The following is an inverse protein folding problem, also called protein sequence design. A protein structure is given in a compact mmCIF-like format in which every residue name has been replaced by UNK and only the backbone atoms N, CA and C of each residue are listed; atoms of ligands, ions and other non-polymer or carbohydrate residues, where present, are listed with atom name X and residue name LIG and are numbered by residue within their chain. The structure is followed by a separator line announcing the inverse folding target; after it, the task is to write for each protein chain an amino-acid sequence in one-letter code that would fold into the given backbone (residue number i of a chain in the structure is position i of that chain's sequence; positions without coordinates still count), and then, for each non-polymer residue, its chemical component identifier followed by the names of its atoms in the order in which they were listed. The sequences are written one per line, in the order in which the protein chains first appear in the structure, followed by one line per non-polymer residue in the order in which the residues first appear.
data_IF_296247077711
#
_entry.id   IF_296247077711
#
_cell.length_a   1.000
_cell.length_b   1.000
_cell.length_c   1.000
_cell.angle_alpha   90.00
_cell.angle_beta   90.00
_cell.angle_gamma   90.00
#
_symmetry.space_group_name_H-M   'P 1'
#
loop_
_entity.id
_entity.type
_entity.pdbx_description
1 polymer ?
#
# COMPACT_ATOMS: atom_id res chain seq x y z
N UNK A 1 -74.97 -88.70 -41.42
CA UNK A 1 -74.03 -89.37 -41.01
C UNK A 1 -72.71 -89.01 -41.82
N UNK A 2 -72.94 -88.39 -43.27
CA UNK A 2 -71.47 -87.52 -43.81
C UNK A 2 -71.46 -86.33 -43.38
N UNK A 3 -72.61 -85.30 -43.85
CA UNK A 3 -72.46 -83.59 -43.46
C UNK A 3 -71.94 -83.56 -41.79
N UNK A 4 -72.36 -84.22 -40.54
CA UNK A 4 -72.40 -84.21 -39.58
C UNK A 4 -70.76 -84.84 -39.29
N UNK A 5 -70.39 -85.59 -40.11
CA UNK A 5 -68.45 -85.66 -40.18
C UNK A 5 -68.00 -84.87 -40.85
N UNK A 6 -68.35 -84.13 -41.53
CA UNK A 6 -67.73 -82.97 -42.22
C UNK A 6 -67.64 -81.88 -41.20
N UNK A 7 -69.01 -81.02 -40.44
CA UNK A 7 -69.00 -80.14 -39.82
C UNK A 7 -67.95 -80.62 -38.81
N UNK A 8 -67.96 -81.82 -38.32
CA UNK A 8 -67.17 -82.02 -37.32
C UNK A 8 -65.62 -81.62 -37.35
N UNK A 9 -65.02 -82.35 -38.51
CA UNK A 9 -64.03 -81.98 -39.11
C UNK A 9 -63.32 -80.35 -39.56
N UNK A 10 -64.51 -80.00 -39.58
CA UNK A 10 -64.50 -78.25 -39.85
C UNK A 10 -64.35 -77.71 -38.52
N UNK A 11 -64.93 -77.81 -37.93
CA UNK A 11 -64.86 -77.62 -35.81
C UNK A 11 -63.67 -78.07 -35.23
N UNK A 12 -62.92 -78.84 -35.45
CA UNK A 12 -61.84 -79.68 -34.90
C UNK A 12 -60.31 -78.63 -35.64
N UNK A 13 -60.32 -78.49 -37.04
CA UNK A 13 -59.83 -77.78 -37.69
C UNK A 13 -59.48 -76.11 -37.69
N UNK A 14 -60.87 -75.77 -36.91
CA UNK A 14 -61.48 -74.40 -36.49
C UNK A 14 -60.61 -74.12 -34.95
N UNK A 15 -61.12 -75.43 -34.33
CA UNK A 15 -60.70 -75.31 -32.83
C UNK A 15 -58.97 -75.31 -32.92
N UNK A 16 -58.34 -75.93 -33.77
CA UNK A 16 -56.61 -76.12 -34.03
C UNK A 16 -56.10 -74.39 -34.27
N UNK A 17 -56.98 -73.79 -35.34
CA UNK A 17 -56.45 -72.87 -35.61
C UNK A 17 -56.56 -71.84 -34.41
N UNK A 18 -57.79 -71.89 -33.30
CA UNK A 18 -57.91 -70.76 -32.44
C UNK A 18 -56.77 -71.05 -31.53
N UNK A 19 -56.54 -71.90 -31.41
CA UNK A 19 -55.73 -72.79 -30.07
C UNK A 19 -54.13 -72.19 -30.65
N UNK A 20 -53.58 -72.60 -32.11
CA UNK A 20 -52.58 -71.48 -32.39
C UNK A 20 -52.15 -70.35 -31.91
N UNK A 21 -53.57 -69.51 -32.55
CA UNK A 21 -53.51 -68.15 -32.58
C UNK A 21 -53.59 -67.73 -31.16
N UNK A 22 -53.93 -68.84 -29.62
CA UNK A 22 -54.07 -68.27 -28.31
C UNK A 22 -52.33 -68.21 -27.81
N UNK A 23 -51.83 -69.50 -28.33
CA UNK A 23 -50.47 -69.66 -28.47
C UNK A 23 -49.68 -68.90 -29.35
N UNK A 24 -49.98 -68.30 -30.10
CA UNK A 24 -49.02 -66.90 -30.42
C UNK A 24 -49.24 -66.07 -29.49
N UNK A 25 -50.14 -65.37 -29.19
CA UNK A 25 -50.70 -64.49 -28.15
C UNK A 25 -49.58 -64.68 -26.53
N UNK A 26 -49.84 -65.67 -26.12
CA UNK A 26 -49.22 -66.27 -25.10
C UNK A 26 -47.43 -66.31 -24.90
N UNK A 27 -47.27 -66.04 -25.83
CA UNK A 27 -45.32 -66.39 -26.94
C UNK A 27 -45.08 -65.19 -26.63
N UNK A 28 -46.20 -64.45 -27.43
CA UNK A 28 -45.44 -62.75 -27.38
C UNK A 28 -45.35 -62.26 -25.94
N UNK A 29 -46.22 -62.18 -24.95
CA UNK A 29 -46.06 -61.87 -23.63
C UNK A 29 -44.90 -61.92 -23.19
N UNK A 30 -44.06 -63.33 -23.12
CA UNK A 30 -42.99 -64.35 -23.24
C UNK A 30 -41.74 -63.23 -23.61
N UNK A 31 -42.01 -62.79 -25.12
CA UNK A 31 -40.81 -62.48 -25.87
C UNK A 31 -40.29 -60.97 -25.55
N UNK A 32 -42.03 -60.24 -24.77
CA UNK A 32 -41.80 -58.73 -24.87
C UNK A 32 -41.77 -58.07 -23.66
N UNK A 33 -41.67 -59.35 -22.68
CA UNK A 33 -41.68 -58.93 -20.99
C UNK A 33 -43.03 -57.71 -20.61
N UNK A 34 -43.46 -58.03 -21.70
CA UNK A 34 -45.28 -57.70 -20.87
C UNK A 34 -46.29 -58.74 -20.48
N UNK A 35 -47.09 -58.54 -19.82
CA UNK A 35 -48.14 -59.47 -19.19
C UNK A 35 -49.34 -59.59 -20.61
N UNK A 36 -48.87 -60.08 -22.14
CA UNK A 36 -50.03 -59.68 -22.74
C UNK A 36 -50.25 -61.05 -23.24
N UNK A 37 -51.43 -61.51 -23.16
CA UNK A 37 -52.06 -63.08 -22.92
C UNK A 37 -53.37 -62.93 -23.89
N UNK A 38 -53.92 -61.62 -24.47
CA UNK A 38 -55.16 -61.59 -24.86
C UNK A 38 -54.98 -59.95 -25.90
N UNK A 39 -55.50 -59.76 -27.02
CA UNK A 39 -55.60 -58.66 -27.90
C UNK A 39 -55.99 -57.68 -27.33
N UNK A 40 -56.94 -58.18 -25.61
CA UNK A 40 -57.29 -56.87 -25.21
C UNK A 40 -56.56 -56.34 -24.14
N UNK A 41 -55.31 -57.12 -23.51
CA UNK A 41 -54.03 -56.65 -23.02
C UNK A 41 -52.93 -55.69 -23.68
N UNK A 42 -53.08 -55.74 -25.07
CA UNK A 42 -51.76 -55.37 -25.42
C UNK A 42 -52.98 -54.06 -25.63
N UNK A 43 -53.83 -53.70 -25.91
CA UNK A 43 -54.70 -52.65 -25.80
C UNK A 43 -54.44 -51.41 -24.62
N UNK A 44 -54.80 -52.46 -23.56
CA UNK A 44 -54.47 -51.53 -22.23
C UNK A 44 -53.23 -51.45 -21.99
N UNK A 45 -52.09 -52.38 -22.31
CA UNK A 45 -50.95 -51.62 -22.44
C UNK A 45 -50.38 -50.61 -23.32
N UNK A 46 -50.35 -50.73 -24.57
CA UNK A 46 -50.66 -49.60 -25.07
C UNK A 46 -51.36 -48.11 -25.01
N UNK A 47 -52.42 -48.48 -23.97
CA UNK A 47 -53.27 -46.67 -23.49
C UNK A 47 -52.64 -46.33 -22.21
N UNK A 48 -51.61 -47.09 -21.38
CA UNK A 48 -50.62 -46.95 -20.61
C UNK A 48 -49.59 -46.54 -20.99
N UNK A 49 -49.30 -46.76 -21.79
CA UNK A 49 -47.73 -46.41 -22.24
C UNK A 49 -48.35 -45.18 -22.87
N UNK A 50 -49.08 -45.03 -23.88
CA UNK A 50 -49.43 -43.77 -24.37
C UNK A 50 -50.13 -42.56 -23.46
N UNK A 51 -50.67 -42.62 -22.27
CA UNK A 51 -50.94 -41.76 -21.17
C UNK A 51 -49.44 -41.41 -20.37
N UNK A 52 -48.83 -42.42 -19.91
CA UNK A 52 -47.43 -42.14 -19.38
C UNK A 52 -46.70 -41.50 -20.37
N UNK A 53 -46.06 -41.69 -21.98
CA UNK A 53 -45.88 -40.45 -22.66
C UNK A 53 -46.03 -39.40 -22.27
N UNK A 54 -47.53 -38.95 -22.33
CA UNK A 54 -48.22 -38.00 -22.51
C UNK A 54 -48.12 -37.12 -20.86
N UNK A 55 -47.93 -37.52 -19.62
CA UNK A 55 -47.46 -37.47 -18.50
C UNK A 55 -46.47 -36.85 -18.58
N UNK A 56 -44.90 -37.45 -18.97
CA UNK A 56 -43.60 -37.28 -19.41
C UNK A 56 -43.38 -35.78 -20.58
N UNK A 57 -44.63 -35.96 -21.55
CA UNK A 57 -44.49 -34.50 -22.28
C UNK A 57 -45.05 -33.37 -21.38
N UNK A 58 -45.87 -33.73 -20.64
CA UNK A 58 -46.80 -32.74 -19.60
C UNK A 58 -45.40 -32.08 -18.59
N UNK A 59 -44.86 -33.18 -18.26
CA UNK A 59 -43.37 -32.49 -17.32
C UNK A 59 -42.30 -32.11 -17.84
N UNK A 60 -42.19 -32.45 -18.75
CA UNK A 60 -40.91 -32.22 -19.60
C UNK A 60 -41.12 -31.07 -20.52
N UNK A 61 -42.03 -29.93 -20.62
CA UNK A 61 -42.72 -28.58 -21.26
C UNK A 61 -42.85 -28.08 -19.74
N UNK A 62 -43.63 -28.67 -18.49
CA UNK A 62 -43.17 -27.51 -17.38
C UNK A 62 -41.89 -27.37 -17.07
N UNK A 63 -40.62 -28.25 -17.05
CA UNK A 63 -39.29 -28.19 -16.75
C UNK A 63 -38.90 -27.34 -17.80
N UNK A 64 -39.11 -27.10 -19.41
CA UNK A 64 -38.40 -26.66 -19.97
C UNK A 64 -38.90 -24.90 -20.03
N UNK A 65 -40.31 -24.64 -19.20
CA UNK A 65 -40.54 -23.32 -19.31
C UNK A 65 -40.24 -23.05 -17.94
N UNK A 66 -40.15 -23.77 -17.30
CA UNK A 66 -39.34 -23.16 -15.55
C UNK A 66 -37.90 -22.71 -16.30
N UNK A 67 -36.97 -23.92 -16.50
CA UNK A 67 -35.76 -23.18 -17.61
C UNK A 67 -35.65 -22.18 -18.50
N UNK A 68 -36.27 -22.13 -19.14
CA UNK A 68 -36.64 -20.56 -19.85
C UNK A 68 -36.59 -19.53 -18.90
N UNK A 69 -37.39 -19.60 -17.90
CA UNK A 69 -38.03 -18.00 -17.06
C UNK A 69 -36.80 -18.01 -16.09
N UNK A 70 -36.09 -19.24 -15.39
CA UNK A 70 -35.22 -19.06 -14.87
C UNK A 70 -33.83 -18.38 -15.72
N UNK A 71 -33.73 -18.98 -16.91
CA UNK A 71 -32.19 -17.96 -17.82
C UNK A 71 -32.83 -16.78 -17.98
N UNK A 72 -33.65 -16.44 -18.42
CA UNK A 72 -34.21 -15.23 -18.27
C UNK A 72 -34.07 -14.15 -17.07
N UNK A 73 -34.66 -14.76 -16.05
CA UNK A 73 -34.06 -13.84 -14.95
C UNK A 73 -32.84 -13.81 -14.26
N UNK A 74 -32.16 -14.84 -14.51
CA UNK A 74 -30.35 -14.80 -14.79
C UNK A 74 -29.81 -13.87 -15.57
N UNK A 75 -30.11 -13.81 -17.14
CA UNK A 75 -30.03 -12.78 -17.51
C UNK A 75 -30.11 -11.57 -16.94
N UNK A 76 -31.05 -11.24 -16.70
CA UNK A 76 -31.96 -9.91 -16.19
C UNK A 76 -31.09 -9.06 -15.40
N UNK A 77 -30.42 -10.01 -14.37
CA UNK A 77 -29.79 -10.48 -13.35
C UNK A 77 -28.18 -9.58 -13.47
N UNK A 78 -28.19 -10.17 -14.82
CA UNK A 78 -26.59 -9.86 -15.17
C UNK A 78 -26.06 -8.54 -15.73
N UNK A 79 -27.63 -8.27 -16.08
CA UNK A 79 -27.46 -7.19 -16.81
C UNK A 79 -27.58 -6.16 -15.99
N UNK A 80 -28.48 -6.02 -14.54
CA UNK A 80 -28.52 -5.53 -13.63
C UNK A 80 -27.02 -5.29 -13.01
N UNK A 81 -26.57 -5.94 -12.80
CA UNK A 81 -25.14 -6.17 -12.10
C UNK A 81 -24.47 -5.07 -12.98
N UNK A 82 -24.09 -5.62 -14.19
CA UNK A 82 -23.57 -5.06 -15.37
C UNK A 82 -23.60 -3.06 -15.40
N UNK A 83 -24.89 -2.50 -15.30
CA UNK A 83 -24.80 -1.68 -14.82
C UNK A 83 -24.61 -1.13 -13.55
N UNK A 84 -24.83 -1.76 -12.39
CA UNK A 84 -24.83 -1.24 -11.19
C UNK A 84 -23.08 -1.05 -10.98
N UNK A 85 -22.22 -1.84 -11.38
CA UNK A 85 -20.99 -2.05 -11.83
C UNK A 85 -20.46 -0.68 -12.36
N UNK A 86 -20.90 -0.31 -13.64
CA UNK A 86 -20.81 1.04 -14.17
C UNK A 86 -21.42 2.02 -13.60
N UNK A 87 -22.20 2.61 -12.75
CA UNK A 87 -22.65 3.53 -12.44
C UNK A 87 -21.57 3.73 -10.75
N UNK A 88 -21.28 2.53 -10.14
CA UNK A 88 -20.22 2.24 -8.97
C UNK A 88 -19.02 2.59 -9.76
N UNK A 89 -18.46 2.67 -10.62
CA UNK A 89 -17.11 3.60 -11.46
C UNK A 89 -17.78 4.68 -11.45
N UNK A 90 -18.27 5.05 -12.29
CA UNK A 90 -18.63 6.79 -12.31
C UNK A 90 -18.58 7.28 -11.00
N UNK A 91 -19.36 6.99 -9.91
CA UNK A 91 -19.67 7.51 -9.26
C UNK A 91 -18.10 7.63 -8.12
N UNK A 92 -17.25 6.71 -8.13
CA UNK A 92 -16.17 6.24 -7.82
C UNK A 92 -14.95 7.26 -8.34
N UNK A 93 -14.75 7.54 -9.98
CA UNK A 93 -14.35 8.89 -10.55
C UNK A 93 -14.88 10.04 -10.50
N UNK A 94 -16.48 10.69 -10.05
CA UNK A 94 -16.77 11.40 -9.36
C UNK A 94 -15.98 12.15 -8.30
N UNK A 95 -16.21 11.09 -7.11
CA UNK A 95 -15.63 11.40 -5.87
C UNK A 95 -14.34 11.72 -5.53
N UNK A 96 -13.42 10.81 -6.85
CA UNK A 96 -11.73 11.26 -6.80
C UNK A 96 -11.48 12.99 -7.79
N UNK A 97 -12.47 13.13 -8.52
CA UNK A 97 -12.50 14.30 -8.66
C UNK A 97 -12.60 15.46 -7.89
N UNK A 98 -13.62 15.62 -6.35
CA UNK A 98 -14.12 16.15 -6.07
C UNK A 98 -13.15 16.28 -4.78
N UNK A 99 -12.65 15.13 -4.48
CA UNK A 99 -11.58 15.15 -3.46
C UNK A 99 -10.42 16.01 -3.82
N UNK A 100 -10.15 15.64 -5.09
CA UNK A 100 -8.83 16.05 -5.77
C UNK A 100 -8.92 17.93 -5.49
N UNK A 101 -10.37 18.23 -5.63
CA UNK A 101 -10.50 20.13 -5.84
C UNK A 101 -10.40 20.13 -4.22
N UNK A 102 -11.05 19.35 -3.70
CA UNK A 102 -10.99 19.82 -1.76
C UNK A 102 -9.56 19.60 -1.37
N UNK A 103 -8.93 19.28 -1.91
CA UNK A 103 -7.22 19.47 -1.33
C UNK A 103 -6.92 20.46 -2.07
N UNK A 104 -7.45 20.69 -3.46
CA UNK A 104 -7.06 22.49 -3.77
C UNK A 104 -7.05 23.38 -2.95
N UNK A 105 -8.72 23.26 -2.64
CA UNK A 105 -9.35 24.59 -2.03
C UNK A 105 -8.50 24.86 -0.72
N UNK A 106 -8.77 23.22 -0.26
CA UNK A 106 -7.45 23.15 1.39
C UNK A 106 -6.57 24.21 1.11
N UNK A 107 -5.45 23.35 0.21
CA UNK A 107 -3.88 24.25 0.28
C UNK A 107 -4.17 25.79 -0.15
N UNK A 108 -4.96 26.48 -0.88
CA UNK A 108 -5.58 27.75 -1.13
C UNK A 108 -6.32 28.32 0.02
N UNK A 109 -7.01 27.56 0.92
CA UNK A 109 -7.19 28.27 2.19
C UNK A 109 -6.24 28.14 3.06
N UNK A 110 -5.15 27.19 3.29
CA UNK A 110 -3.87 27.78 3.90
C UNK A 110 -3.13 28.83 3.35
N UNK A 111 -2.20 28.63 2.04
CA UNK A 111 -2.21 30.23 1.72
C UNK A 111 -2.81 31.29 2.28
N UNK A 112 -3.74 31.46 1.72
CA UNK A 112 -4.86 32.77 2.37
C UNK A 112 -4.54 32.82 3.67
N UNK A 113 -4.65 32.11 4.38
CA UNK A 113 -4.84 32.09 6.16
C UNK A 113 -3.19 32.70 6.68
N UNK A 114 -2.29 32.42 6.13
CA UNK A 114 -0.58 32.61 5.83
C UNK A 114 -0.64 33.96 5.45
N UNK A 115 -1.02 34.36 4.59
CA UNK A 115 -1.01 35.44 3.94
C UNK A 115 -1.52 36.60 4.83
N UNK A 116 -2.69 36.23 5.26
CA UNK A 116 -3.68 36.93 6.43
C UNK A 116 -2.71 37.70 7.68
N UNK A 117 -2.35 36.54 7.77
CA UNK A 117 -1.64 36.78 9.39
C UNK A 117 -0.15 36.80 9.29
N UNK A 118 0.51 37.00 7.93
CA UNK A 118 1.25 37.68 8.04
C UNK A 118 1.31 39.44 7.87
N UNK A 119 -0.38 39.67 7.05
CA UNK A 119 -0.22 41.12 7.26
C UNK A 119 -1.03 41.52 8.27
N UNK A 120 -1.62 40.67 9.49
CA UNK A 120 -1.62 40.95 10.62
C UNK A 120 -0.66 41.38 11.59
N UNK A 121 0.44 40.40 11.55
CA UNK A 121 1.76 40.87 12.18
C UNK A 121 2.46 42.03 11.67
N UNK A 122 2.09 42.70 10.55
CA UNK A 122 2.75 43.72 9.87
C UNK A 122 2.09 44.72 10.98
N UNK A 123 0.66 44.80 10.18
CA UNK A 123 -0.14 45.84 11.23
C UNK A 123 -0.05 45.59 12.62
N UNK A 124 0.20 44.79 13.61
CA UNK A 124 0.47 44.49 15.20
C UNK A 124 2.11 45.17 15.25
N UNK A 125 3.35 44.75 14.11
CA UNK A 125 4.32 45.81 14.46
C UNK A 125 3.93 47.01 14.44
N UNK A 126 3.40 47.68 13.48
CA UNK A 126 3.51 48.91 13.22
C UNK A 126 2.13 49.57 14.42
N UNK A 127 1.17 49.32 14.79
CA UNK A 127 0.33 49.12 15.71
C UNK A 127 1.32 49.05 17.08
N UNK A 128 2.52 48.89 17.57
CA UNK A 128 3.23 48.75 18.69
C UNK A 128 4.18 49.99 18.39
N UNK A 129 4.80 50.19 17.20
CA UNK A 129 5.42 51.55 17.03
C UNK A 129 4.44 52.04 17.37
N UNK A 130 3.37 52.80 16.93
CA UNK A 130 2.46 53.93 16.93
C UNK A 130 2.21 54.11 18.30
N UNK A 131 1.76 53.39 19.09
CA UNK A 131 1.00 52.95 20.67
C UNK A 131 2.16 53.42 21.09
N UNK A 132 3.59 53.85 21.17
CA UNK A 132 4.55 54.40 21.60
C UNK A 132 4.28 56.23 21.94
N UNK A 133 3.54 56.82 20.82
CA UNK A 133 3.21 58.12 20.82
C UNK A 133 1.23 58.19 20.35
N UNK A 134 0.75 58.82 21.76
CA UNK A 134 -0.41 59.11 21.90
C UNK A 134 -1.75 58.33 21.23
N UNK A 135 -2.92 58.43 22.55
CA UNK A 135 -4.07 57.82 21.81
C UNK A 135 -5.15 58.89 21.24
N UNK A 136 -4.70 57.68 19.74
CA UNK A 136 -5.51 58.39 18.41
C UNK A 136 -6.62 57.47 18.08
N UNK A 137 -8.04 58.18 17.73
CA UNK A 137 -9.46 57.70 17.19
C UNK A 137 -9.17 56.57 16.50
N UNK A 138 -8.16 55.89 15.89
CA UNK A 138 -7.63 54.96 14.98
C UNK A 138 -7.76 53.56 15.82
N UNK A 139 -7.57 53.77 17.47
CA UNK A 139 -7.47 52.31 17.99
C UNK A 139 -9.20 52.49 18.54
N UNK A 140 -9.65 53.57 18.66
CA UNK A 140 -11.52 53.11 18.86
C UNK A 140 -12.61 52.59 17.62
N UNK A 141 -11.19 52.56 16.21
CA UNK A 141 -11.97 51.80 15.17
C UNK A 141 -11.01 50.45 15.10
N UNK A 142 -9.85 50.34 15.38
CA UNK A 142 -9.43 48.46 15.64
C UNK A 142 -9.99 48.21 16.54
N UNK A 143 -10.62 48.82 17.53
CA UNK A 143 -11.18 47.85 18.77
C UNK A 143 -12.47 47.44 18.09
N UNK A 144 -13.36 48.72 17.38
CA UNK A 144 -15.07 47.87 16.73
C UNK A 144 -14.38 46.70 15.67
N UNK A 145 -13.37 46.93 14.91
CA UNK A 145 -13.31 46.22 14.08
C UNK A 145 -12.71 44.44 14.27
N UNK A 146 -11.95 44.62 15.73
CA UNK A 146 -11.63 43.63 16.35
C UNK A 146 -13.24 43.11 16.89
N UNK A 147 -14.10 43.59 17.25
CA UNK A 147 -15.47 43.42 18.02
C UNK A 147 -15.87 42.93 17.03
N UNK A 148 -16.31 43.31 15.52
CA UNK A 148 -17.01 42.65 14.64
C UNK A 148 -16.40 41.37 13.92
N UNK A 149 -14.62 41.13 14.42
CA UNK A 149 -14.14 39.82 13.97
C UNK A 149 -14.53 38.63 14.88
N UNK A 150 -14.63 39.22 16.14
CA UNK A 150 -15.10 38.31 17.25
C UNK A 150 -16.49 37.84 16.78
N UNK A 151 -17.04 38.81 16.96
CA UNK A 151 -18.43 38.48 16.54
C UNK A 151 -18.66 37.38 15.43
N UNK A 152 -17.77 37.76 14.53
CA UNK A 152 -18.17 37.03 13.16
C UNK A 152 -17.81 35.35 13.70
N UNK A 153 -16.60 35.30 14.12
CA UNK A 153 -16.11 34.03 14.62
C UNK A 153 -17.06 33.32 15.76
N UNK A 154 -17.43 34.19 16.95
CA UNK A 154 -18.69 33.61 17.43
C UNK A 154 -19.70 32.79 16.67
N UNK A 155 -20.42 33.24 15.49
CA UNK A 155 -21.48 33.24 14.54
C UNK A 155 -21.04 31.84 13.68
N UNK A 156 -19.67 32.06 13.03
CA UNK A 156 -19.07 30.87 12.59
C UNK A 156 -19.24 29.87 13.52
N UNK A 157 -18.73 29.78 14.97
CA UNK A 157 -18.03 28.54 15.66
C UNK A 157 -19.89 28.22 15.71
N UNK A 158 -20.97 28.84 16.21
CA UNK A 158 -22.31 28.36 16.54
C UNK A 158 -22.85 27.81 15.46
N UNK A 159 -22.69 28.12 14.03
CA UNK A 159 -22.98 27.57 12.99
C UNK A 159 -22.03 26.48 12.76
N UNK A 160 -21.05 25.83 13.17
CA UNK A 160 -20.48 24.91 12.34
C UNK A 160 -20.87 24.18 13.90
N UNK A 161 -21.11 24.19 15.32
CA UNK A 161 -21.38 24.01 16.41
C UNK A 161 -23.20 23.16 15.75
N UNK A 162 -23.96 23.78 15.57
CA UNK A 162 -25.38 23.76 14.86
C UNK A 162 -25.42 22.36 13.68
N UNK A 163 -24.03 22.23 12.44
CA UNK A 163 -23.57 21.49 11.65
C UNK A 163 -23.43 20.26 12.21
N UNK A 164 -22.55 20.51 13.22
CA UNK A 164 -21.78 18.89 14.09
C UNK A 164 -23.20 18.33 14.87
N UNK A 165 -23.72 19.40 15.56
CA UNK A 165 -25.24 18.76 15.90
C UNK A 165 -26.28 17.97 14.94
N UNK A 166 -26.59 18.66 14.16
CA UNK A 166 -27.41 17.31 12.66
C UNK A 166 -26.80 16.98 12.18
N UNK A 167 -25.44 16.69 12.35
CA UNK A 167 -24.38 15.26 11.51
C UNK A 167 -24.64 14.70 12.46
N UNK A 168 -24.80 14.16 13.76
CA UNK A 168 -24.78 13.53 14.86
C UNK A 168 -26.23 12.59 15.05
N UNK A 169 -26.99 13.77 14.83
CA UNK A 169 -28.68 13.29 14.76
C UNK A 169 -28.77 12.36 13.73
N UNK A 170 -28.37 12.87 12.78
CA UNK A 170 -28.35 11.80 11.62
C UNK A 170 -27.74 10.84 11.30
N UNK A 171 -26.63 10.68 12.21
CA UNK A 171 -26.12 9.62 12.22
C UNK A 171 -26.74 8.80 13.62
N UNK A 172 -27.03 8.97 14.23
CA UNK A 172 -28.43 8.66 15.32
C UNK A 172 -29.03 7.58 14.32
N UNK A 173 -29.77 8.35 13.45
CA UNK A 173 -31.23 7.73 12.81
C UNK A 173 -30.66 6.51 12.08
N UNK A 174 -29.17 6.81 11.19
CA UNK A 174 -28.92 5.51 10.13
C UNK A 174 -28.03 4.49 11.46
N UNK A 175 -27.98 4.37 12.43
CA UNK A 175 -27.53 3.59 13.46
C UNK A 175 -28.73 2.89 13.70
N UNK A 176 -30.09 3.66 14.61
CA UNK A 176 -31.26 2.83 14.83
C UNK A 176 -31.62 2.26 12.59
N UNK A 177 -31.93 2.87 12.11
CA UNK A 177 -31.64 1.70 10.50
C UNK A 177 -31.32 0.69 10.47
N UNK A 178 -29.78 0.86 10.60
CA UNK A 178 -29.15 -0.10 10.65
C UNK A 178 -29.67 -1.61 11.75
N UNK A 179 -29.87 -0.94 13.11
CA UNK A 179 -30.63 -1.58 14.02
C UNK A 179 -31.79 -2.78 13.43
N UNK A 180 -32.48 -1.76 13.22
CA UNK A 180 -33.67 -2.30 12.74
C UNK A 180 -33.57 -3.28 11.30
N UNK A 181 -32.93 -2.84 10.43
CA UNK A 181 -32.68 -3.69 9.30
C UNK A 181 -32.00 -5.19 9.98
N UNK A 182 -30.77 -5.17 10.84
CA UNK A 182 -30.17 -6.24 11.56
C UNK A 182 -31.18 -7.17 12.07
N UNK A 183 -32.32 -6.67 12.91
CA UNK A 183 -33.64 -7.69 13.35
C UNK A 183 -34.43 -8.29 12.44
N UNK A 184 -34.59 -7.70 11.25
CA UNK A 184 -35.06 -7.92 10.37
C UNK A 184 -34.33 -8.98 9.57
N UNK A 185 -33.24 -8.98 9.26
CA UNK A 185 -32.20 -10.58 9.11
C UNK A 185 -32.62 -11.52 9.88
N UNK A 186 -32.47 -11.26 11.13
CA UNK A 186 -32.28 -12.42 12.16
C UNK A 186 -33.60 -13.56 12.43
N UNK A 187 -34.56 -12.21 12.20
CA UNK A 187 -35.89 -12.67 11.90
C UNK A 187 -36.43 -13.61 10.40
N UNK A 188 -35.97 -12.86 9.55
CA UNK A 188 -35.80 -14.20 8.21
C UNK A 188 -35.03 -15.21 8.20
N UNK A 189 -33.70 -15.18 9.01
CA UNK A 189 -32.99 -16.03 9.28
C UNK A 189 -33.51 -17.50 10.22
N UNK A 190 -34.43 -17.23 11.25
CA UNK A 190 -34.88 -17.68 12.00
C UNK A 190 -36.44 -18.58 11.63
N UNK A 191 -36.81 -17.70 10.32
CA UNK A 191 -37.92 -18.32 9.45
C UNK A 191 -37.41 -19.53 8.39
N UNK A 192 -35.80 -19.29 8.11
CA UNK A 192 -35.60 -20.18 7.28
C UNK A 192 -34.92 -21.70 7.60
N UNK A 193 -34.61 -21.36 9.40
CA UNK A 193 -34.27 -22.28 9.95
C UNK A 193 -35.29 -23.42 10.47
N UNK A 194 -36.76 -22.93 10.63
CA UNK A 194 -37.60 -23.82 10.37
C UNK A 194 -37.88 -24.54 9.72
N UNK A 195 -37.51 -23.97 8.04
CA UNK A 195 -38.24 -25.08 6.89
C UNK A 195 -37.17 -26.09 6.38
N UNK A 196 -36.14 -25.99 6.97
CA UNK A 196 -34.95 -26.60 6.61
C UNK A 196 -34.95 -28.06 6.99
N UNK A 197 -35.74 -28.01 8.13
CA UNK A 197 -35.68 -30.12 8.93
C UNK A 197 -36.00 -30.85 7.96
N UNK A 198 -36.13 -31.21 6.39
CA UNK A 198 -36.84 -31.75 5.43
C UNK A 198 -35.29 -32.09 4.21
N UNK A 199 -34.21 -32.41 4.18
CA UNK A 199 -34.00 -32.58 2.90
C UNK A 199 -32.57 -33.96 3.80
N UNK A 200 -32.56 -34.70 2.53
CA UNK A 200 -31.42 -35.47 2.54
C UNK A 200 -30.15 -34.97 2.00
N UNK A 201 -29.39 -36.58 2.56
CA UNK A 201 -28.08 -36.71 2.65
C UNK A 201 -27.00 -36.58 1.28
N UNK A 202 -27.87 -36.38 -0.23
CA UNK A 202 -27.80 -36.36 -1.67
C UNK A 202 -26.68 -34.79 -1.65
N UNK A 203 -27.64 -33.79 -0.37
CA UNK A 203 -27.08 -32.42 -0.82
C UNK A 203 -25.92 -31.88 -0.41
N UNK A 204 -25.68 -32.91 0.65
CA UNK A 204 -24.17 -32.92 1.09
C UNK A 204 -22.92 -33.10 0.56
N UNK A 205 -23.03 -34.29 -0.03
CA UNK A 205 -22.25 -34.49 -1.20
C UNK A 205 -21.54 -33.71 -2.17
N UNK A 206 -22.93 -32.92 -3.57
CA UNK A 206 -23.19 -32.10 -3.73
C UNK A 206 -22.68 -30.70 -3.38
N UNK A 207 -22.79 -30.32 -1.98
CA UNK A 207 -22.34 -28.91 -1.33
C UNK A 207 -20.43 -29.46 -1.05
N UNK A 208 -20.19 -30.54 -0.81
CA UNK A 208 -18.69 -30.89 -0.69
C UNK A 208 -17.98 -30.51 -1.84
N UNK A 209 -18.48 -30.99 -3.33
CA UNK A 209 -17.85 -30.70 -4.42
C UNK A 209 -17.94 -29.23 -5.04
N UNK A 210 -19.13 -28.54 -4.73
CA UNK A 210 -18.82 -27.22 -5.05
C UNK A 210 -18.42 -26.37 -4.15
N UNK A 211 -18.04 -26.74 -2.70
CA UNK A 211 -17.12 -26.08 -1.61
C UNK A 211 -15.87 -26.34 -2.14
N UNK A 212 -15.01 -27.73 -2.74
CA UNK A 212 -13.94 -27.47 -2.84
C UNK A 212 -13.67 -26.75 -4.50
N UNK A 213 -14.35 -26.87 -5.17
CA UNK A 213 -14.93 -26.13 -6.77
C UNK A 213 -14.55 -24.83 -6.46
N UNK A 214 -15.33 -23.82 -5.31
CA UNK A 214 -14.90 -22.58 -5.29
C UNK A 214 -13.38 -22.45 -4.30
N UNK A 215 -12.79 -23.46 -3.53
CA UNK A 215 -11.55 -23.16 -3.36
C UNK A 215 -10.63 -23.49 -4.11
N UNK A 216 -10.91 -24.26 -5.21
CA UNK A 216 -9.65 -24.24 -6.65
C UNK A 216 -9.83 -22.78 -7.17
N UNK A 217 -11.29 -22.36 -7.34
CA UNK A 217 -11.41 -21.23 -8.36
C UNK A 217 -10.85 -19.74 -7.63
N UNK A 218 -10.90 -20.14 -6.02
CA UNK A 218 -10.50 -19.12 -5.29
C UNK A 218 -9.03 -18.71 -5.58
N UNK A 219 -8.36 -20.25 -5.21
CA UNK A 219 -6.91 -20.01 -5.53
C UNK A 219 -6.57 -19.89 -7.06
N UNK A 220 -7.13 -20.33 -8.35
CA UNK A 220 -6.46 -20.04 -9.37
C UNK A 220 -6.94 -18.00 -9.95
N UNK A 221 -7.81 -17.83 -9.05
CA UNK A 221 -8.06 -16.29 -8.93
C UNK A 221 -6.84 -15.48 -8.42
N UNK A 222 -6.50 -15.79 -7.07
CA UNK A 222 -5.58 -15.29 -6.64
C UNK A 222 -4.00 -15.30 -7.25
N UNK A 223 -3.83 -16.61 -7.81
CA UNK A 223 -2.48 -17.21 -8.84
C UNK A 223 -2.66 -15.81 -9.71
N UNK A 224 -3.76 -15.77 -10.26
CA UNK A 224 -4.38 -14.62 -11.95
C UNK A 224 -3.76 -13.27 -11.41
N UNK A 225 -4.55 -13.09 -9.90
CA UNK A 225 -4.03 -11.76 -9.20
C UNK A 225 -2.76 -11.78 -9.16
N UNK A 226 -1.80 -12.25 -8.13
CA UNK A 226 -0.50 -12.26 -8.32
C UNK A 226 0.76 -12.07 -10.18
N UNK A 227 -0.06 -12.88 -10.74
CA UNK A 227 0.85 -12.78 -12.18
C UNK A 227 -0.16 -11.30 -12.98
N UNK A 228 -0.89 -11.02 -13.05
CA UNK A 228 -1.28 -9.36 -12.95
C UNK A 228 -0.54 -8.11 -12.25
N UNK A 229 -0.41 -8.52 -10.96
CA UNK A 229 0.17 -7.55 -10.15
C UNK A 229 1.47 -7.46 -10.65
N UNK A 230 1.97 -8.31 -10.97
CA UNK A 230 3.80 -8.44 -11.29
C UNK A 230 3.82 -8.12 -13.06
N UNK A 231 2.47 -8.55 -13.85
CA UNK A 231 2.73 -7.35 -15.37
C UNK A 231 2.62 -5.95 -14.97
N UNK A 232 1.08 -5.37 -14.45
CA UNK A 232 1.45 -3.81 -14.26
C UNK A 232 2.53 -3.37 -13.27
N UNK A 233 3.58 -3.85 -12.09
CA UNK A 233 4.45 -3.53 -11.82
C UNK A 233 5.74 -3.44 -13.02
N UNK A 234 5.45 -4.14 -13.91
CA UNK A 234 6.59 -4.48 -15.24
C UNK A 234 6.35 -3.49 -15.61
N UNK A 235 5.24 -3.09 -16.67
CA UNK A 235 4.10 -2.22 -17.20
C UNK A 235 4.71 -0.67 -16.80
N UNK A 236 4.42 -0.37 -15.63
CA UNK A 236 4.90 0.72 -14.75
C UNK A 236 5.92 0.79 -14.76
N UNK A 237 6.96 0.00 -14.60
CA UNK A 237 8.69 0.24 -14.94
C UNK A 237 9.17 0.23 -16.36
N UNK A 238 8.23 0.06 -17.17
CA UNK A 238 8.94 -0.14 -19.02
C UNK A 238 8.09 1.84 -18.90
N UNK A 239 6.74 2.02 -18.41
CA UNK A 239 6.48 3.16 -18.67
C UNK A 239 7.07 4.29 -17.98
N UNK A 240 7.70 4.29 -16.88
CA UNK A 240 8.88 5.30 -16.45
C UNK A 240 9.61 5.40 -16.74
N UNK A 241 10.61 4.35 -17.88
CA UNK A 241 11.66 4.11 -18.69
C UNK A 241 11.48 5.05 -20.52
N UNK A 242 10.08 5.53 -20.12
CA UNK A 242 10.08 6.10 -21.86
C UNK A 242 9.24 4.96 -22.81
N UNK A 243 9.09 3.52 -22.52
CA UNK A 243 8.78 2.53 -23.35
C UNK A 243 7.37 3.22 -23.87
N UNK A 244 6.96 3.02 -25.22
CA UNK A 244 5.44 3.05 -25.74
C UNK A 244 5.35 2.02 -26.85
N UNK A 245 3.66 1.74 -26.61
CA UNK A 245 3.29 0.75 -27.47
C UNK A 245 3.07 1.39 -29.11
N UNK A 246 4.10 0.58 -29.88
CA UNK A 246 4.53 1.11 -31.11
C UNK A 246 2.75 1.09 -32.22
N UNK A 247 1.72 0.30 -31.50
CA UNK A 247 0.70 0.06 -32.37
C UNK A 247 -0.53 1.23 -31.86
N UNK A 248 -0.17 2.02 -30.53
CA UNK A 248 -0.92 2.98 -29.85
C UNK A 248 0.10 4.35 -30.44
N UNK A 249 1.02 4.50 -29.91
CA UNK A 249 1.76 5.44 -30.37
C UNK A 249 2.72 6.10 -31.17
N UNK A 250 3.04 6.69 -32.03
CA UNK A 250 4.12 6.88 -33.07
C UNK A 250 4.79 7.76 -32.24
N UNK A 251 6.13 7.63 -31.75
CA UNK A 251 7.17 8.99 -31.69
C UNK A 251 7.57 9.94 -32.88
N UNK A 252 7.61 11.43 -33.00
CA UNK A 252 7.67 12.12 -33.71
C UNK A 252 8.53 13.18 -33.28
N UNK A 253 9.67 13.27 -33.92
CA UNK A 253 10.84 14.41 -33.38
C UNK A 253 11.06 15.32 -34.80
N UNK A 254 11.45 16.01 -34.41
CA UNK A 254 12.15 17.33 -35.84
C UNK A 254 13.56 16.54 -36.07
N UNK A 255 13.37 16.91 -37.49
CA UNK A 255 14.82 16.23 -38.67
C UNK A 255 15.63 17.56 -38.11
N UNK A 256 15.54 17.79 -38.09
CA UNK A 256 16.35 19.31 -37.23
C UNK A 256 16.52 20.10 -35.99
N UNK A 257 17.10 18.83 -35.19
CA UNK A 257 16.73 19.13 -33.81
C UNK A 257 18.53 19.36 -33.00
N UNK A 258 18.15 20.20 -31.94
CA UNK A 258 19.42 20.74 -31.33
C UNK A 258 21.12 19.54 -30.99
N UNK A 259 19.87 18.10 -30.61
CA UNK A 259 21.05 17.63 -30.74
C UNK A 259 21.80 16.90 -31.96
N UNK A 260 20.65 16.91 -33.02
CA UNK A 260 20.99 16.20 -34.15
C UNK A 260 22.54 17.57 -34.92
N UNK A 261 22.29 18.90 -34.63
CA UNK A 261 23.37 19.78 -34.90
C UNK A 261 24.79 19.67 -33.91
N UNK A 262 24.11 19.54 -32.57
CA UNK A 262 25.50 18.72 -31.68
C UNK A 262 25.89 17.96 -32.41
N UNK A 263 25.61 16.99 -32.71
CA UNK A 263 26.24 15.68 -33.27
C UNK A 263 26.99 15.83 -34.85
N UNK A 264 26.71 16.69 -35.37
CA UNK A 264 26.49 17.19 -36.42
C UNK A 264 28.45 18.35 -36.36
N UNK A 265 28.45 19.16 -35.29
CA UNK A 265 29.50 19.87 -35.05
C UNK A 265 30.17 19.16 -34.45
N UNK A 266 30.37 18.15 -33.86
CA UNK A 266 31.05 17.22 -33.16
C UNK A 266 31.88 16.31 -34.17
N UNK A 267 31.22 15.90 -35.50
CA UNK A 267 32.11 15.06 -36.39
C UNK A 267 32.69 16.28 -37.08
N UNK A 268 32.17 17.15 -37.31
CA UNK A 268 33.10 18.77 -37.99
C UNK A 268 34.16 18.75 -37.40
N UNK A 269 34.12 19.35 -36.13
CA UNK A 269 35.59 19.08 -35.22
C UNK A 269 36.41 18.32 -34.87
N UNK A 270 35.76 16.70 -34.95
CA UNK A 270 36.26 15.65 -35.32
C UNK A 270 37.29 15.26 -36.38
N UNK A 271 36.95 16.08 -37.40
CA UNK A 271 37.43 15.73 -39.02
C UNK A 271 38.65 16.84 -39.00
N UNK A 272 38.55 18.00 -38.65
CA UNK A 272 39.24 19.51 -38.70
C UNK A 272 40.15 18.85 -38.06
N UNK A 273 39.76 18.34 -36.36
CA UNK A 273 41.50 17.95 -35.87
C UNK A 273 41.80 16.64 -36.45
N UNK A 274 40.90 15.90 -37.31
CA UNK A 274 41.99 14.58 -37.70
C UNK A 274 43.44 15.28 -39.08
N UNK A 275 42.60 16.36 -39.59
CA UNK A 275 43.30 17.15 -40.55
C UNK A 275 44.41 18.13 -40.16
N UNK A 276 44.47 18.62 -39.25
CA UNK A 276 45.53 19.51 -38.28
C UNK A 276 46.30 18.23 -37.61
N UNK A 277 45.81 16.84 -36.98
CA UNK A 277 46.72 16.42 -37.06
C UNK A 277 47.34 15.79 -38.25
N UNK A 278 46.89 15.63 -39.00
CA UNK A 278 47.47 14.76 -40.74
C UNK A 278 48.52 16.21 -40.71
N UNK A 279 48.21 17.50 -41.32
CA UNK A 279 49.08 18.18 -41.23
C UNK A 279 50.48 18.38 -40.71
N UNK A 280 49.88 18.15 -38.98
CA UNK A 280 50.88 18.37 -38.10
C UNK A 280 52.13 16.88 -38.41
N UNK A 281 51.62 16.20 -38.67
CA UNK A 281 52.02 14.69 -38.89
C UNK A 281 53.15 14.73 -40.05
N UNK A 282 52.81 15.13 -41.09
CA UNK A 282 53.90 15.50 -42.42
C UNK A 282 54.20 16.93 -42.13
N UNK A 283 54.64 17.96 -41.27
CA UNK A 283 55.07 18.78 -41.26
C UNK A 283 56.14 18.51 -40.45
N UNK A 284 55.65 17.61 -39.34
CA UNK A 284 56.80 16.86 -38.28
C UNK A 284 57.87 15.80 -39.11
N UNK A 285 57.10 14.99 -40.32
CA UNK A 285 57.92 14.22 -41.20
C UNK A 285 58.57 14.82 -41.96
N UNK A 286 58.30 15.90 -42.73
CA UNK A 286 59.11 17.28 -43.53
C UNK A 286 60.25 17.75 -42.68
N UNK A 287 60.51 17.54 -41.33
CA UNK A 287 61.80 17.77 -40.65
C UNK A 287 61.45 19.29 -40.43
N UNK A 288 60.37 19.82 -40.57
CA UNK A 288 60.64 21.74 -40.08
C UNK A 288 60.12 21.68 -38.18
N UNK A 289 60.61 21.58 -37.36
CA UNK A 289 60.28 21.35 -35.74
C UNK A 289 62.02 22.48 -35.42
N UNK A 290 62.10 23.59 -35.79
CA UNK A 290 63.29 24.77 -35.20
C UNK A 290 62.27 24.93 -33.84
N UNK A 291 62.76 24.90 -33.03
CA UNK A 291 62.79 25.35 -31.60
C UNK A 291 62.04 27.08 -31.29
N UNK A 292 61.16 26.31 -30.33
CA UNK A 292 60.34 27.62 -29.86
C UNK A 292 59.33 26.95 -28.64
N UNK A 293 60.73 27.23 -27.57
CA UNK A 293 60.25 27.33 -26.02
C UNK A 293 59.07 28.78 -26.11
N UNK A 294 57.90 28.89 -25.84
CA UNK A 294 57.15 30.03 -25.80
C UNK A 294 56.06 29.47 -24.73
N UNK A 295 55.87 29.90 -23.81
CA UNK A 295 54.88 29.27 -22.91
C UNK A 295 53.58 30.40 -23.64
N UNK A 296 52.52 29.83 -24.14
CA UNK A 296 51.64 29.70 -25.13
C UNK A 296 50.41 29.87 -23.75
N UNK A 297 50.40 31.10 -22.94
CA UNK A 297 49.30 31.65 -22.06
C UNK A 297 48.30 31.57 -22.98
N UNK A 298 47.28 30.53 -23.08
CA UNK A 298 46.16 30.50 -24.02
C UNK A 298 45.06 30.97 -23.25
N UNK A 299 44.86 31.95 -23.86
CA UNK A 299 43.34 32.52 -22.94
C UNK A 299 42.32 31.01 -22.86
N UNK A 300 42.02 30.77 -21.65
CA UNK A 300 41.18 29.58 -21.32
C UNK A 300 39.75 29.76 -21.78
N UNK A 301 39.72 28.37 -22.62
CA UNK A 301 38.97 28.46 -23.48
C UNK A 301 37.56 28.15 -23.05
N UNK A 302 36.13 29.02 -23.28
CA UNK A 302 35.17 28.94 -22.58
C UNK A 302 34.88 27.32 -22.16
N UNK A 303 35.18 26.45 -22.52
CA UNK A 303 35.42 25.18 -21.68
C UNK A 303 36.25 25.11 -20.29
N UNK A 304 36.92 25.35 -20.05
CA UNK A 304 37.77 25.74 -19.31
C UNK A 304 37.32 26.70 -18.41
N UNK A 305 36.76 27.62 -19.03
CA UNK A 305 35.95 28.69 -18.04
C UNK A 305 34.69 27.90 -17.25
N UNK A 306 33.80 27.36 -18.17
CA UNK A 306 32.79 26.41 -17.15
C UNK A 306 33.21 25.30 -16.67
N UNK A 307 34.35 24.58 -16.72
CA UNK A 307 34.87 23.72 -15.87
C UNK A 307 35.16 23.85 -14.65
N UNK A 308 36.13 25.19 -14.63
CA UNK A 308 36.53 25.57 -13.42
C UNK A 308 35.04 26.30 -12.75
N UNK A 309 33.84 26.80 -13.03
CA UNK A 309 32.54 26.69 -12.88
C UNK A 309 31.62 25.53 -11.84
N UNK A 310 31.78 24.65 -12.73
CA UNK A 310 31.55 23.18 -12.41
C UNK A 310 32.49 23.13 -11.21
N UNK A 311 33.71 22.98 -11.41
CA UNK A 311 34.73 22.55 -10.02
C UNK A 311 34.26 23.26 -9.06
N UNK A 312 33.83 24.84 -8.19
CA UNK A 312 33.68 25.72 -7.82
C UNK A 312 32.52 25.15 -7.34
N UNK A 313 31.28 24.74 -8.16
CA UNK A 313 29.94 24.27 -7.73
C UNK A 313 30.26 23.01 -7.26
N UNK A 314 30.77 22.22 -7.22
CA UNK A 314 31.18 20.93 -6.70
C UNK A 314 31.45 20.94 -5.45
N UNK A 315 32.72 22.05 -5.24
CA UNK A 315 33.39 22.26 -3.73
C UNK A 315 32.69 22.64 -3.20
N UNK A 316 31.74 23.97 -3.36
CA UNK A 316 30.72 24.73 -2.44
C UNK A 316 29.55 23.78 -2.21
N UNK A 317 29.30 22.78 -3.18
CA UNK A 317 28.56 21.47 -2.87
C UNK A 317 29.13 20.82 -1.74
N UNK A 318 30.26 20.28 -1.90
CA UNK A 318 31.10 19.66 -0.73
C UNK A 318 31.26 20.16 0.38
N UNK A 319 31.66 21.40 0.27
CA UNK A 319 31.68 22.21 1.63
C UNK A 319 30.38 22.67 2.41
N UNK A 320 29.06 22.53 1.65
CA UNK A 320 27.73 22.60 2.40
C UNK A 320 27.47 21.32 2.53
N UNK A 321 27.77 20.48 2.29
CA UNK A 321 27.75 18.80 2.51
C UNK A 321 28.31 18.61 4.11
N UNK A 322 29.63 19.06 4.18
CA UNK A 322 30.22 19.21 5.53
C UNK A 322 29.83 19.77 6.34
N UNK A 323 29.30 21.16 6.19
CA UNK A 323 28.53 22.13 7.09
C UNK A 323 27.21 21.27 7.55
N UNK A 324 26.56 20.80 6.58
CA UNK A 324 25.23 20.24 6.92
C UNK A 324 25.76 19.08 8.10
N UNK A 325 26.92 18.11 7.58
CA UNK A 325 26.86 17.12 8.62
C UNK A 325 27.93 17.55 9.93
N UNK A 326 28.22 18.02 9.97
CA UNK A 326 28.49 18.94 11.32
C UNK A 326 27.72 19.17 12.30
N UNK A 327 26.62 20.05 11.63
CA UNK A 327 25.48 20.74 12.31
C UNK A 327 24.76 19.02 12.86
N UNK A 328 24.85 18.23 12.07
CA UNK A 328 24.01 17.09 12.62
C UNK A 328 24.75 16.44 13.24
N UNK A 329 26.15 16.50 13.52
CA UNK A 329 26.61 15.45 14.29
C UNK A 329 26.44 16.28 15.89
N UNK A 330 26.66 17.77 15.74
CA UNK A 330 26.43 18.48 17.05
C UNK A 330 25.07 18.72 16.88
N UNK A 331 23.66 18.66 16.61
CA UNK A 331 22.39 18.16 17.30
C UNK A 331 22.63 16.67 17.72
N UNK A 332 22.74 16.02 17.39
CA UNK A 332 23.30 14.80 17.97
C UNK A 332 23.63 14.74 19.21
N UNK A 333 25.01 15.33 19.30
CA UNK A 333 25.83 15.03 20.42
C UNK A 333 25.33 15.72 21.37
N UNK A 334 24.43 16.63 21.33
CA UNK A 334 24.14 18.18 22.01
C UNK A 334 22.42 17.03 22.43
N UNK A 335 21.75 16.53 21.75
CA UNK A 335 20.98 15.39 22.19
C UNK A 335 21.32 14.33 23.01
N UNK A 336 22.78 13.38 22.68
CA UNK A 336 23.08 12.17 23.54
C UNK A 336 23.79 13.47 25.30
N UNK A 337 23.96 14.47 25.21
CA UNK A 337 24.23 15.22 26.02
C UNK A 337 22.97 15.69 27.41
N UNK A 338 21.95 15.68 26.18
CA UNK A 338 21.08 15.95 27.49
C UNK A 338 20.33 14.84 28.12
N UNK A 339 19.95 13.98 27.09
CA UNK A 339 19.53 12.65 27.35
C UNK A 339 20.45 12.17 28.71
N UNK A 340 21.82 11.55 28.07
CA UNK A 340 22.27 10.86 28.77
C UNK A 340 23.21 11.35 29.94
N UNK A 341 23.30 12.99 29.95
CA UNK A 341 24.44 13.27 30.79
C UNK A 341 25.93 13.63 30.40
N UNK A 342 26.13 12.83 29.52
CA UNK A 342 27.44 12.62 28.57
C UNK A 342 27.83 13.56 28.04
N UNK A 343 28.84 14.03 27.55
CA UNK A 343 29.48 14.56 26.18
C UNK A 343 30.11 13.75 26.02
N UNK A 344 29.92 13.02 24.30
CA UNK A 344 30.50 12.46 23.70
C UNK A 344 31.75 12.84 22.62
N UNK A 345 32.66 13.34 22.91
CA UNK A 345 34.08 13.62 22.04
C UNK A 345 34.87 13.04 21.24
N UNK A 346 35.05 13.00 19.90
CA UNK A 346 36.41 11.65 19.07
C UNK A 346 37.27 12.50 19.16
N UNK A 347 38.53 11.98 20.11
CA UNK A 347 39.73 12.55 20.57
C UNK A 347 40.51 12.32 19.27
N UNK A 348 40.92 11.13 19.12
CA UNK A 348 41.34 10.40 18.16
C UNK A 348 41.26 9.16 17.31
N UNK A 349 41.43 8.64 16.14
CA UNK A 349 40.90 7.95 15.40
C UNK A 349 40.49 6.29 16.41
N UNK A 350 39.12 6.48 16.38
CA UNK A 350 38.30 5.36 16.89
C UNK A 350 38.57 5.41 18.89
N UNK A 351 38.67 6.49 19.39
CA UNK A 351 38.75 7.04 20.82
C UNK A 351 37.94 7.93 21.05
N UNK A 352 36.81 7.94 22.25
CA UNK A 352 35.82 8.34 22.50
C UNK A 352 36.14 8.93 23.74
N UNK A 353 35.75 10.22 24.31
CA UNK A 353 35.95 10.63 25.55
C UNK A 353 34.73 11.40 25.92
N UNK A 354 34.28 10.98 27.49
CA UNK A 354 33.41 11.05 27.97
C UNK A 354 33.27 11.80 29.27
N UNK A 355 32.50 13.14 29.08
CA UNK A 355 32.71 14.20 29.83
C UNK A 355 30.83 13.81 30.96
N UNK A 356 31.10 14.04 31.95
CA UNK A 356 29.56 13.79 32.95
C UNK A 356 29.08 15.62 33.07
N UNK A 357 28.18 15.68 32.67
CA UNK A 357 27.27 16.67 33.11
C UNK A 357 27.31 17.23 34.60
N UNK A 358 27.96 16.01 35.87
CA UNK A 358 27.99 16.41 36.91
C UNK A 358 29.86 16.18 37.39
N UNK A 359 30.20 16.12 36.39
CA UNK A 359 31.61 16.18 36.24
C UNK A 359 32.42 17.32 37.35
N UNK A 360 33.34 17.57 38.55
CA UNK A 360 33.28 18.34 39.69
C UNK A 360 34.69 18.96 39.13
N UNK A 361 35.42 18.91 38.22
CA UNK A 361 36.47 18.64 37.88
C UNK A 361 36.54 19.07 35.85
N UNK A 362 37.09 19.73 35.20
CA UNK A 362 37.07 19.84 33.82
C UNK A 362 37.79 18.63 33.18
N UNK A 363 38.91 17.97 33.62
CA UNK A 363 39.88 16.70 33.42
C UNK A 363 39.02 15.35 34.28
N UNK A 364 37.92 15.71 34.54
CA UNK A 364 37.31 13.96 35.02
C UNK A 364 36.42 14.05 33.75
N UNK A 365 36.81 12.84 32.80
CA UNK A 365 36.69 12.50 31.67
C UNK A 365 36.92 10.73 31.54
N UNK A 366 36.20 10.40 30.84
CA UNK A 366 36.10 8.30 30.87
C UNK A 366 36.71 8.39 28.96
N UNK A 367 37.49 7.79 29.06
CA UNK A 367 38.08 7.65 27.24
C UNK A 367 37.76 6.40 27.38
N UNK A 368 37.20 5.73 26.18
CA UNK A 368 37.03 4.62 25.55
C UNK A 368 37.59 4.46 24.11
N UNK A 369 38.25 3.30 23.93
CA UNK A 369 38.97 3.11 22.18
C UNK A 369 38.06 1.95 21.86
N UNK A 370 37.43 2.16 20.56
CA UNK A 370 36.49 1.10 19.72
C UNK A 370 37.45 0.15 19.52
N UNK A 371 37.44 -1.35 19.48
CA UNK A 371 38.26 -2.51 19.69
C UNK A 371 37.82 -3.27 17.95
N UNK A 372 37.75 -2.43 16.97
CA UNK A 372 37.56 -3.17 15.81
C UNK A 372 36.64 -2.22 14.91
N UNK A 373 36.31 -2.53 13.72
CA UNK A 373 35.19 -2.10 13.01
C UNK A 373 34.30 -1.18 13.47
N UNK A 374 33.98 0.07 12.87
CA UNK A 374 32.79 0.86 13.48
C UNK A 374 31.83 -0.01 13.33
N UNK A 375 30.97 0.26 14.67
CA UNK A 375 30.03 -1.04 14.71
C UNK A 375 29.56 -2.34 15.30
N UNK A 376 31.16 -2.83 15.91
CA UNK A 376 31.30 -4.39 16.35
C UNK A 376 30.89 -3.99 17.73
N UNK A 377 30.47 -3.32 18.18
CA UNK A 377 29.75 -2.89 19.67
C UNK A 377 30.81 -3.41 21.19
N UNK A 378 32.08 -3.09 20.68
CA UNK A 378 33.29 -3.82 21.37
C UNK A 378 33.78 -2.59 21.73
N UNK A 379 33.42 -1.54 23.19
CA UNK A 379 34.39 -0.69 23.34
C UNK A 379 34.71 -0.65 24.89
N UNK A 380 36.58 -0.62 24.80
CA UNK A 380 37.41 -1.06 26.20
C UNK A 380 37.24 0.78 26.55
N UNK A 381 37.32 0.24 27.86
CA UNK A 381 37.57 1.78 28.94
C UNK A 381 39.28 2.05 28.93
N UNK A 382 39.73 3.15 28.49
CA UNK A 382 41.36 3.45 29.26
C UNK A 382 41.67 4.14 30.35
N UNK A 383 42.28 3.86 31.05
CA UNK A 383 43.00 4.10 32.58
C UNK A 383 42.92 5.62 32.35
N UNK A 384 42.04 6.63 32.97
CA UNK A 384 42.49 7.91 33.63
C UNK A 384 42.70 8.22 35.01
N UNK A 385 42.66 9.10 35.41
CA UNK A 385 43.13 9.52 36.45
C UNK A 385 41.63 9.39 37.30
N UNK A 386 40.42 10.14 37.00
CA UNK A 386 38.98 9.91 36.82
C UNK A 386 38.94 8.42 37.21
N UNK A 387 39.31 7.40 35.78
CA UNK A 387 38.56 6.27 36.08
C UNK A 387 39.36 5.16 37.32
N UNK A 388 40.58 5.37 37.95
CA UNK A 388 40.71 5.00 38.92
C UNK A 388 40.21 5.70 40.27
N UNK A 389 39.52 6.65 40.61
CA UNK A 389 38.69 6.84 41.82
C UNK A 389 37.46 5.98 41.69
N UNK A 390 37.18 5.73 40.40
CA UNK A 390 35.79 4.37 40.16
C UNK A 390 36.45 3.51 39.92
N UNK A 391 37.20 2.83 40.26
CA UNK A 391 37.60 1.65 40.28
C UNK A 391 36.77 0.11 40.62
N UNK A 392 36.53 0.40 41.86
CA UNK A 392 35.05 -0.50 42.25
C UNK A 392 33.73 -0.50 41.49
N UNK A 393 33.23 0.84 40.94
CA UNK A 393 32.31 0.81 40.06
C UNK A 393 32.84 -0.13 38.61
N UNK A 394 34.05 0.28 37.86
CA UNK A 394 34.22 -0.07 37.21
C UNK A 394 34.47 -1.60 36.76
N UNK A 395 34.82 -2.31 37.63
CA UNK A 395 35.40 -3.44 38.25
C UNK A 395 34.19 -4.51 38.20
N UNK A 396 33.12 -3.79 39.10
CA UNK A 396 31.70 -4.59 39.26
C UNK A 396 31.03 -4.96 37.69
N UNK A 397 30.77 -3.29 37.15
CA UNK A 397 30.14 -2.99 35.86
C UNK A 397 30.63 -3.32 34.33
N UNK A 398 31.87 -3.22 34.28
CA UNK A 398 32.74 -3.28 32.88
C UNK A 398 33.54 -5.04 33.05
N UNK A 399 33.85 -5.38 34.04
CA UNK A 399 34.67 -6.52 34.39
C UNK A 399 33.39 -7.93 34.68
N UNK A 400 32.76 -7.88 35.38
CA UNK A 400 31.99 -8.77 36.45
C UNK A 400 30.74 -8.74 35.10
N UNK A 401 29.69 -7.82 34.79
CA UNK A 401 28.72 -7.58 34.00
C UNK A 401 28.69 -7.47 32.75
N UNK A 402 29.95 -6.97 32.38
CA UNK A 402 29.95 -6.93 30.22
C UNK A 402 29.07 -6.15 30.07
N UNK A 403 28.49 -5.12 30.72
CA UNK A 403 27.53 -4.29 30.06
C UNK A 403 28.30 -3.04 29.96
N UNK A 404 28.61 -2.05 28.46
CA UNK A 404 29.29 -1.10 28.25
C UNK A 404 28.17 0.24 29.12
N UNK A 405 26.58 0.12 28.91
CA UNK A 405 25.94 1.54 29.10
C UNK A 405 25.52 1.44 31.18
N UNK A 406 26.00 0.81 31.67
CA UNK A 406 26.00 0.08 32.83
C UNK A 406 27.15 1.02 33.86
N UNK A 407 28.29 1.14 33.33
CA UNK A 407 29.05 1.53 34.11
C UNK A 407 29.37 3.23 34.23
N UNK A 408 29.02 4.07 32.98
CA UNK A 408 28.26 5.26 32.20
C UNK A 408 27.29 5.49 33.66
N UNK A 409 26.07 4.99 33.54
CA UNK A 409 24.82 5.15 34.27
C UNK A 409 25.04 5.25 36.06
N UNK A 410 25.98 4.18 36.66
CA UNK A 410 26.15 4.44 37.75
C UNK A 410 26.84 5.56 38.24
N UNK A 411 27.86 5.89 37.24
CA UNK A 411 28.65 7.42 37.68
C UNK A 411 28.03 8.18 37.72
N UNK A 412 27.18 8.54 37.03
CA UNK A 412 26.09 9.80 36.65
C UNK A 412 25.29 10.10 38.05
N UNK A 413 24.74 8.72 38.41
CA UNK A 413 23.98 8.73 39.59
C UNK A 413 24.67 8.97 41.00
N UNK A 414 26.11 8.15 41.08
CA UNK A 414 26.77 8.53 42.15
C UNK A 414 27.16 10.27 41.84
N UNK A 415 27.75 10.75 40.90
CA UNK A 415 28.25 12.05 40.90
C UNK A 415 26.63 13.11 40.80
N UNK A 416 25.80 12.53 40.47
CA UNK A 416 24.18 13.36 40.65
C UNK A 416 23.89 13.37 42.76
N UNK A 417 24.03 11.93 43.03
CA UNK A 417 24.06 12.20 44.43
C UNK A 417 24.94 12.76 45.25
N UNK A 418 25.91 13.93 44.94
CA UNK A 418 27.32 14.55 45.28
C UNK A 418 26.64 15.87 44.84
N UNK A 419 26.21 16.42 43.70
CA UNK A 419 25.39 17.55 42.98
C UNK A 419 23.95 17.90 43.56
N UNK A 420 24.08 18.78 44.69
CA UNK A 420 22.43 19.15 45.20
C UNK A 420 21.33 19.70 44.20
N UNK A 421 21.01 18.96 43.19
CA UNK A 421 20.19 19.58 42.46
C UNK A 421 18.73 17.97 41.88
N UNK A 422 17.41 18.79 42.41
CA UNK A 422 16.28 18.11 42.21
C UNK A 422 16.37 18.13 40.59
N UNK A 423 15.80 16.96 40.35
CA UNK A 423 15.18 16.72 39.25
C UNK A 423 16.05 16.59 37.32
N UNK A 424 16.97 15.89 37.33
CA UNK A 424 18.06 15.74 36.35
C UNK A 424 16.93 14.18 35.08
N UNK A 425 16.96 14.69 33.86
CA UNK A 425 16.80 13.78 32.63
C UNK A 425 17.99 12.27 32.33
N UNK A 426 19.19 12.89 32.86
CA UNK A 426 20.12 12.08 33.05
C UNK A 426 20.20 10.99 34.22
N UNK A 427 19.99 11.75 35.08
CA UNK A 427 19.97 10.66 36.25
C UNK A 427 18.93 9.88 36.37
N UNK A 428 17.21 10.25 35.97
CA UNK A 428 16.44 9.48 36.09
C UNK A 428 16.48 8.19 34.40
N UNK A 429 17.27 8.77 32.81
CA UNK A 429 17.48 7.46 32.41
C UNK A 429 18.41 6.68 32.79
N UNK A 430 19.40 6.92 33.64
CA UNK A 430 20.62 6.18 34.35
C UNK A 430 20.02 4.98 35.21
N UNK A 431 18.80 5.89 35.98
CA UNK A 431 18.51 4.80 36.93
C UNK A 431 17.85 3.48 35.73
N UNK A 432 16.50 4.08 35.21
CA UNK A 432 15.79 3.07 34.45
C UNK A 432 17.05 2.13 33.69
N UNK A 433 17.90 2.52 33.25
CA UNK A 433 19.31 1.80 32.67
C UNK A 433 19.53 0.67 33.39
N UNK A 434 19.93 1.11 35.00
CA UNK A 434 20.54 -0.03 36.12
C UNK A 434 19.64 -0.97 36.15
N UNK A 435 18.14 -0.47 36.27
CA UNK A 435 16.97 -1.32 36.71
C UNK A 435 16.50 -2.32 35.75
N UNK A 436 16.54 -1.61 34.29
CA UNK A 436 16.58 -2.59 33.12
C UNK A 436 17.53 -3.75 32.83
N UNK A 437 18.77 -3.37 33.48
CA UNK A 437 19.76 -4.56 33.30
C UNK A 437 19.63 -5.27 34.75
N UNK A 438 19.26 -4.68 36.07
CA UNK A 438 18.97 -5.62 36.82
C UNK A 438 17.72 -6.70 36.85
N UNK A 439 16.71 -6.50 36.04
CA UNK A 439 15.70 -7.64 35.62
C UNK A 439 16.48 -8.18 34.91
N UNK A 440 17.59 -8.18 33.93
CA UNK A 440 17.98 -9.11 33.41
C UNK A 440 19.07 -9.59 33.67
N UNK A 441 19.58 -9.58 34.93
CA UNK A 441 20.75 -10.11 35.28
C UNK A 441 20.35 -11.25 36.54
N UNK A 442 18.66 -10.84 36.68
CA UNK A 442 18.11 -11.73 37.96
C UNK A 442 17.60 -12.87 37.45
N UNK A 443 17.18 -13.40 36.12
CA UNK A 443 16.89 -14.44 35.44
C UNK A 443 18.16 -15.53 34.76
#
# INVERSE_FOLDING_TARGET
MEQTREELLNMELQKEKLVAKIQAWENLGQNTGLNIRKPEDLSREVIDIQQREINLKQENYKLSSSHRSLERSCADLRSELLSLKTKSLEDHKKKDTQDALVRRLQKRVLLLTKERDGMRAILESYDSELASSEYSPQLTRRLKEAEELLQRVQTYNTDMEAQISKALDEAATFKLQAQTAALELEALKQQQASASEGNTPATNEEVQVLRLKVEELESERQRLEDQNNVLEMRLERHNLQGDYDPVKTKVVHLRFNPTSVAKQQRQEEAEQLREELNQLRELLRSGAMATTDTPLNIPPTQEVLDLRKAVESAELKNQRLKEVFQRKIQEFRTACYVLTGYQIDITTENQYRLTSVYAEHMDDSLLFKASGAVGSGSMNLLETDFSRSLQEMVELHLFHQKSIPVPPGAVNLRLFSRADHCKSIPAFLSAVTLELFSRKTTV
#
